data_IF_204127831119
#
_entry.id   IF_204127831119
#
_cell.length_a   1.000
_cell.length_b   1.000
_cell.length_c   1.000
_cell.angle_alpha   90.00
_cell.angle_beta   90.00
_cell.angle_gamma   90.00
#
_symmetry.space_group_name_H-M   'P 1'
#
loop_
_entity.id
_entity.type
_entity.pdbx_description
1 polymer ?
#
# COMPACT_ATOMS: atom_id res chain seq x y z
N UNK A 1 24.10 -9.90 -12.86
CA UNK A 1 22.59 -10.05 -13.33
C UNK A 1 21.53 -10.15 -11.94
N UNK A 2 20.86 -9.09 -12.14
CA UNK A 2 19.52 -8.87 -11.37
C UNK A 2 18.83 -10.35 -11.72
N UNK A 3 19.18 -11.14 -10.79
CA UNK A 3 17.80 -12.86 -10.79
C UNK A 3 16.59 -12.60 -10.88
N UNK A 4 15.79 -11.17 -11.27
CA UNK A 4 14.13 -11.15 -11.17
C UNK A 4 13.82 -12.32 -12.06
N UNK A 5 13.38 -13.44 -11.83
CA UNK A 5 13.18 -14.37 -12.33
C UNK A 5 11.15 -13.91 -11.99
N UNK A 6 10.88 -12.94 -12.14
CA UNK A 6 9.48 -12.25 -12.03
C UNK A 6 8.55 -11.51 -12.85
N UNK A 7 7.62 -11.85 -13.81
CA UNK A 7 7.02 -10.88 -14.73
C UNK A 7 6.64 -9.82 -14.66
N UNK A 8 8.07 -9.38 -14.59
CA UNK A 8 8.48 -7.60 -14.25
C UNK A 8 7.09 -6.89 -15.95
N UNK A 9 6.16 -6.10 -15.28
CA UNK A 9 5.18 -5.33 -16.12
C UNK A 9 5.01 -4.37 -15.25
N UNK A 10 4.60 -3.44 -16.29
CA UNK A 10 4.10 -1.86 -16.01
C UNK A 10 3.11 -1.92 -14.64
N UNK A 11 2.28 -2.66 -14.96
CA UNK A 11 1.31 -3.53 -13.82
C UNK A 11 1.60 -3.93 -12.81
N UNK A 12 3.11 -4.42 -12.58
CA UNK A 12 3.72 -5.30 -11.43
C UNK A 12 4.54 -4.16 -10.85
N UNK A 13 5.19 -2.88 -11.80
CA UNK A 13 5.72 -1.57 -11.12
C UNK A 13 4.74 -1.05 -10.33
N UNK A 14 3.34 -0.88 -10.83
CA UNK A 14 2.39 0.19 -10.12
C UNK A 14 1.81 -0.86 -9.18
N UNK A 15 1.72 -1.75 -8.86
CA UNK A 15 1.37 -2.53 -8.00
C UNK A 15 2.09 -1.77 -6.75
N UNK A 16 4.03 -2.29 -6.63
CA UNK A 16 5.27 -2.27 -5.85
C UNK A 16 4.97 -0.56 -5.19
N UNK A 17 4.58 0.56 -6.04
CA UNK A 17 4.34 1.56 -5.98
C UNK A 17 3.10 2.13 -4.95
N UNK A 18 2.21 1.07 -4.86
CA UNK A 18 1.05 1.45 -5.00
C UNK A 18 0.76 1.02 -3.05
N UNK A 19 1.58 -0.22 -2.99
CA UNK A 19 1.73 -0.46 -1.89
C UNK A 19 2.64 -0.22 -0.63
N UNK A 20 3.71 0.42 -1.11
CA UNK A 20 4.70 1.89 -0.38
C UNK A 20 4.13 2.90 -0.08
N UNK A 21 3.66 3.47 -1.40
CA UNK A 21 2.93 5.00 -1.01
C UNK A 21 1.71 4.41 0.37
N UNK A 22 0.62 3.63 -0.04
CA UNK A 22 0.18 3.03 1.29
C UNK A 22 0.80 3.26 2.45
N UNK A 23 2.00 1.99 2.85
CA UNK A 23 2.65 1.94 3.65
C UNK A 23 3.18 3.19 4.55
N UNK A 24 3.67 3.96 3.99
CA UNK A 24 4.11 4.93 4.45
C UNK A 24 3.64 6.66 4.86
N UNK A 25 2.66 6.39 4.19
CA UNK A 25 1.56 7.34 3.74
C UNK A 25 0.31 7.27 4.99
N UNK A 26 0.01 5.89 4.79
CA UNK A 26 -1.44 5.62 5.59
C UNK A 26 -2.70 6.15 5.18
N UNK A 27 -2.61 6.59 3.61
CA UNK A 27 -3.74 7.42 3.20
C UNK A 27 -3.78 6.80 2.06
N UNK A 28 -5.07 6.28 1.41
CA UNK A 28 -5.65 5.59 0.33
C UNK A 28 -6.10 6.54 -0.69
N UNK A 29 -6.78 8.39 0.07
CA UNK A 29 -7.09 8.97 -1.07
C UNK A 29 -6.12 9.70 -1.65
N UNK A 30 -4.71 9.43 -1.20
CA UNK A 30 -3.24 10.22 -1.73
C UNK A 30 -2.87 9.26 -3.00
N UNK A 31 -2.78 8.05 -2.38
CA UNK A 31 -2.97 6.89 -3.42
C UNK A 31 -3.46 6.75 -4.44
N UNK A 32 -4.75 6.80 -4.13
CA UNK A 32 -5.52 6.79 -5.45
C UNK A 32 -5.51 7.86 -6.29
N UNK A 33 -4.93 9.41 -5.73
CA UNK A 33 -4.65 10.38 -6.82
C UNK A 33 -3.40 10.24 -7.32
N UNK A 34 -2.79 9.76 -6.69
CA UNK A 34 -1.19 9.25 -7.34
C UNK A 34 -0.98 8.31 -8.59
N UNK A 35 -2.07 7.33 -8.63
CA UNK A 35 -2.11 6.52 -9.15
C UNK A 35 -3.12 6.62 -10.55
N UNK A 36 -3.91 7.64 -10.31
CA UNK A 36 -5.07 7.96 -11.38
C UNK A 36 -6.12 6.99 -11.28
N UNK A 37 -6.45 6.42 -9.93
CA UNK A 37 -7.88 5.55 -9.85
C UNK A 37 -9.04 6.46 -10.06
N UNK A 38 -9.75 6.01 -10.78
CA UNK A 38 -11.64 6.96 -10.83
C UNK A 38 -11.62 6.34 -9.72
N UNK A 39 -12.22 5.08 -8.97
CA UNK A 39 -12.79 5.02 -7.36
C UNK A 39 -11.51 4.54 -6.58
N UNK A 40 -11.59 5.13 -5.14
CA UNK A 40 -10.63 4.70 -4.38
C UNK A 40 -11.18 3.33 -4.32
N UNK A 41 -11.92 2.37 -3.98
CA UNK A 41 -12.01 0.80 -3.81
C UNK A 41 -11.14 0.33 -4.90
N UNK A 42 -10.63 1.08 -5.88
CA UNK A 42 -9.61 0.48 -6.93
C UNK A 42 -8.38 0.03 -5.97
N UNK A 43 -8.28 1.05 -5.12
CA UNK A 43 -7.04 1.48 -4.29
C UNK A 43 -6.95 0.93 -2.85
N UNK A 44 -8.08 0.63 -2.54
CA UNK A 44 -8.30 0.18 -1.21
C UNK A 44 -8.56 -1.37 -1.49
N UNK A 45 -8.96 -2.20 -2.55
CA UNK A 45 -8.84 -3.40 -2.93
C UNK A 45 -7.55 -4.25 -3.25
N UNK A 46 -6.73 -3.20 -3.59
CA UNK A 46 -5.05 -4.11 -4.31
C UNK A 46 -4.00 -3.60 -3.25
N UNK A 47 -4.51 -2.71 -2.28
CA UNK A 47 -3.00 -2.10 -1.53
C UNK A 47 -3.28 -1.98 -0.19
N UNK A 48 -4.62 -2.01 0.35
CA UNK A 48 -5.51 -2.07 1.86
C UNK A 48 -5.26 -3.48 2.50
N UNK A 49 -4.29 -3.91 2.67
CA UNK A 49 -4.38 -4.90 3.74
C UNK A 49 -4.20 -5.00 5.27
N UNK A 50 -4.53 -5.09 6.48
CA UNK A 50 -4.55 -4.89 7.48
C UNK A 50 -3.20 -5.96 7.77
N UNK A 51 -2.13 -5.96 8.07
CA UNK A 51 -0.54 -6.51 8.44
C UNK A 51 -0.98 -6.70 10.55
N UNK A 52 -0.91 -7.57 11.08
CA UNK A 52 -1.12 -7.44 12.17
C UNK A 52 -0.06 -7.06 13.18
N UNK A 53 0.91 -6.88 12.56
CA UNK A 53 1.89 -5.51 13.09
C UNK A 53 1.37 -3.91 13.29
N UNK A 54 0.43 -3.82 12.04
CA UNK A 54 0.01 -2.20 12.05
C UNK A 54 -1.22 -2.34 13.07
N UNK A 55 -2.02 -2.97 13.70
CA UNK A 55 -2.64 -3.42 14.92
C UNK A 55 -1.74 -3.55 16.41
N UNK A 56 -1.00 -3.81 16.53
CA UNK A 56 -0.22 -4.37 17.51
C UNK A 56 0.56 -2.86 17.71
N UNK A 57 0.97 -1.72 16.56
CA UNK A 57 1.59 -0.41 16.13
C UNK A 57 0.41 0.89 17.19
N UNK A 58 -0.89 0.40 16.63
CA UNK A 58 -2.14 1.51 16.82
C UNK A 58 -2.04 0.86 18.39
N UNK A 59 -2.43 -0.21 18.97
CA UNK A 59 -2.56 -0.60 19.91
C UNK A 59 -1.66 0.18 21.31
N UNK A 60 -0.36 -0.02 20.77
CA UNK A 60 0.65 0.80 21.92
C UNK A 60 0.69 2.05 21.72
N UNK A 61 0.17 2.96 20.29
CA UNK A 61 0.14 4.29 20.43
C UNK A 61 -1.02 4.80 21.50
N UNK A 62 -1.88 3.96 21.26
CA UNK A 62 -3.15 4.58 22.11
C UNK A 62 -2.93 3.98 24.05
N UNK A 63 -1.78 3.12 24.04
CA UNK A 63 -1.66 2.93 25.70
C UNK A 63 -0.36 3.91 25.85
N UNK A 64 0.73 4.25 25.17
CA UNK A 64 1.12 5.68 25.70
C UNK A 64 0.35 6.93 25.65
N UNK A 65 -0.86 7.23 25.39
CA UNK A 65 -1.50 7.88 25.65
C UNK A 65 -2.18 8.02 27.19
#
# INVERSE_FOLDING_TARGET
ESGIESNLSPHALRHTVGTRLLKEFKNAKLVQRYLGHSDVTTTLRYYVDVFPEDLEEAAEMLAER
#
